data_IF_230647634497
#
_entry.id   IF_230647634497
#
_cell.length_a   1.000
_cell.length_b   1.000
_cell.length_c   1.000
_cell.angle_alpha   90.00
_cell.angle_beta   90.00
_cell.angle_gamma   90.00
#
_symmetry.space_group_name_H-M   'P 1'
#
loop_
_entity.id
_entity.type
_entity.pdbx_description
1 polymer ?
#
# COMPACT_ATOMS: atom_id res chain seq x y z
N UNK A 1 7.45 -5.92 -2.80
CA UNK A 1 7.08 -5.52 -1.83
C UNK A 1 5.85 -5.53 -1.72
N UNK A 2 5.10 -4.35 -2.77
CA UNK A 2 3.79 -4.56 -2.70
C UNK A 2 2.66 -5.92 -2.74
N UNK A 3 3.07 -6.71 -3.78
CA UNK A 3 2.62 -8.10 -3.90
C UNK A 3 2.69 -9.12 -2.72
N UNK A 4 3.81 -8.96 -2.05
CA UNK A 4 3.60 -9.43 -1.03
C UNK A 4 2.65 -9.00 0.11
N UNK A 5 2.79 -7.56 0.61
CA UNK A 5 2.37 -6.79 1.35
C UNK A 5 0.79 -7.14 1.30
N UNK A 6 -0.06 -7.52 -0.08
CA UNK A 6 -1.23 -7.98 0.04
C UNK A 6 -1.81 -9.12 0.56
N UNK A 7 -0.94 -9.97 0.49
CA UNK A 7 -0.77 -11.42 0.82
C UNK A 7 -0.99 -11.56 2.66
N UNK A 8 0.21 -10.31 3.41
CA UNK A 8 0.14 -10.09 4.50
C UNK A 8 -0.93 -9.36 5.06
N UNK A 9 -1.65 -8.66 4.37
CA UNK A 9 -3.22 -7.69 4.69
C UNK A 9 -3.72 -8.56 5.39
N UNK A 10 -4.05 -9.49 4.23
CA UNK A 10 -4.99 -10.93 3.56
C UNK A 10 -4.96 -11.67 5.40
N UNK A 11 -3.96 -11.83 5.80
CA UNK A 11 -3.41 -12.90 7.04
C UNK A 11 -4.26 -11.77 8.32
N UNK A 12 -4.11 -10.95 8.28
CA UNK A 12 -4.68 -10.29 9.31
C UNK A 12 -6.65 -9.99 8.83
N UNK A 13 -6.72 -10.10 7.99
CA UNK A 13 -8.61 -9.75 7.77
C UNK A 13 -8.57 -11.35 8.59
N UNK A 14 -8.33 -12.40 7.73
CA UNK A 14 -8.35 -13.64 8.26
C UNK A 14 -8.49 -13.76 9.84
N UNK A 15 -7.57 -13.06 10.24
CA UNK A 15 -7.43 -13.22 11.88
C UNK A 15 -8.76 -12.57 12.32
N UNK A 16 -9.26 -11.69 11.60
CA UNK A 16 -10.42 -11.06 12.46
C UNK A 16 -11.65 -11.32 12.63
N UNK A 17 -11.71 -12.10 11.15
CA UNK A 17 -12.79 -13.39 11.23
C UNK A 17 -12.81 -14.43 12.00
N UNK A 18 -11.84 -14.49 12.45
CA UNK A 18 -11.61 -15.59 14.08
C UNK A 18 -11.93 -14.89 15.18
N UNK A 19 -12.06 -13.65 15.26
CA UNK A 19 -12.15 -12.44 16.79
C UNK A 19 -10.48 -12.40 17.15
N UNK A 20 -9.29 -12.72 16.52
CA UNK A 20 -8.09 -12.24 17.04
C UNK A 20 -7.48 -10.92 16.44
N UNK A 21 -8.16 -9.95 17.30
CA UNK A 21 -7.34 -8.58 17.23
C UNK A 21 -6.37 -8.63 17.30
N UNK A 22 -5.51 -9.33 17.98
CA UNK A 22 -4.22 -8.92 17.94
C UNK A 22 -3.37 -9.96 17.14
N UNK A 23 -3.61 -10.74 16.55
CA UNK A 23 -3.15 -11.41 15.11
C UNK A 23 -3.64 -10.65 14.22
N UNK A 24 -4.94 -9.77 13.72
CA UNK A 24 -4.85 -8.46 12.93
C UNK A 24 -3.93 -7.37 12.79
N UNK A 25 -3.69 -6.63 14.27
CA UNK A 25 -2.91 -5.92 14.90
C UNK A 25 -1.31 -5.70 14.10
N UNK A 26 -1.47 -7.46 14.71
CA UNK A 26 0.39 -7.59 13.78
C UNK A 26 0.53 -7.36 12.80
N UNK A 27 -0.51 -8.49 11.83
CA UNK A 27 -0.22 -8.36 10.18
C UNK A 27 -0.36 -6.99 9.89
N UNK A 28 -1.09 -6.01 9.94
CA UNK A 28 -1.37 -4.74 9.92
C UNK A 28 -0.26 -4.08 9.77
N UNK A 29 0.45 -3.87 11.08
CA UNK A 29 1.59 -3.33 10.89
C UNK A 29 2.42 -3.93 10.36
N UNK A 30 2.96 -5.28 9.92
CA UNK A 30 4.21 -5.94 9.26
C UNK A 30 3.65 -4.63 7.89
N UNK A 31 2.42 -4.72 7.62
CA UNK A 31 1.99 -4.22 6.14
C UNK A 31 2.50 -3.18 5.60
N UNK A 32 2.22 -1.93 7.21
CA UNK A 32 2.72 -1.03 6.95
C UNK A 32 4.26 -0.62 6.82
N UNK A 33 4.84 -1.23 7.51
CA UNK A 33 6.21 -1.37 7.43
C UNK A 33 6.18 -1.69 6.10
N UNK A 34 6.10 -2.61 5.67
CA UNK A 34 6.24 -2.88 3.98
C UNK A 34 6.14 -1.58 3.19
N UNK A 35 4.68 -0.95 3.25
CA UNK A 35 4.45 0.26 2.21
C UNK A 35 5.24 0.88 2.46
N UNK A 36 5.43 1.26 3.70
CA UNK A 36 6.55 2.51 4.40
C UNK A 36 8.07 2.14 3.80
N UNK A 37 8.53 0.98 3.57
CA UNK A 37 9.74 0.77 3.01
C UNK A 37 9.80 1.35 1.21
N UNK A 38 8.56 0.53 0.88
CA UNK A 38 8.35 0.61 -0.40
C UNK A 38 8.18 2.21 -1.27
N UNK A 39 7.50 3.09 -0.25
CA UNK A 39 7.66 4.70 -0.34
C UNK A 39 9.21 4.82 -0.09
N UNK A 40 9.79 4.65 0.41
CA UNK A 40 11.29 4.90 0.70
C UNK A 40 11.96 4.94 -0.63
N UNK A 41 11.75 3.38 -0.88
CA UNK A 41 12.33 3.16 -2.45
C UNK A 41 11.69 4.44 -3.44
N UNK A 42 10.84 4.76 -3.73
CA UNK A 42 10.04 5.56 -4.74
C UNK A 42 10.71 6.39 -4.56
N UNK A 43 11.29 7.29 -3.27
CA UNK A 43 11.63 8.60 -3.07
C UNK A 43 12.83 8.28 -3.59
N UNK A 44 14.01 7.25 -2.98
CA UNK A 44 15.49 7.30 -3.34
C UNK A 44 15.35 7.13 -5.50
N UNK A 45 14.67 6.11 -5.74
CA UNK A 45 14.26 6.46 -7.22
C UNK A 45 14.58 7.82 -7.88
N UNK A 46 13.51 8.51 -7.22
CA UNK A 46 13.20 9.74 -7.66
C UNK A 46 14.51 10.63 -7.80
N UNK A 47 15.45 10.56 -6.39
CA UNK A 47 16.52 11.29 -6.34
C UNK A 47 17.72 10.90 -7.05
N UNK A 48 17.58 9.22 -7.54
CA UNK A 48 18.87 9.07 -8.10
C UNK A 48 18.33 8.99 -10.00
N UNK A 49 17.54 9.66 -10.27
CA UNK A 49 17.15 9.56 -11.50
C UNK A 49 17.62 10.65 -12.39
N UNK A 50 18.35 10.49 -12.91
CA UNK A 50 19.19 11.83 -14.27
C UNK A 50 18.34 12.28 -14.69
N UNK A 51 16.80 12.62 -15.14
CA UNK A 51 16.07 13.51 -15.41
C UNK A 51 14.62 13.75 -14.51
N UNK A 52 14.57 14.91 -14.71
CA UNK A 52 13.57 15.55 -13.79
C UNK A 52 12.09 15.92 -14.48
N UNK A 53 11.08 15.98 -13.87
CA UNK A 53 9.64 15.78 -14.06
C UNK A 53 9.25 17.19 -15.65
N UNK A 54 10.27 18.02 -16.09
CA UNK A 54 10.42 18.82 -17.23
C UNK A 54 11.11 18.71 -17.88
N UNK A 55 12.03 17.11 -17.85
CA UNK A 55 12.69 16.96 -19.20
C UNK A 55 12.34 16.39 -20.52
N UNK A 56 11.56 15.76 -20.61
CA UNK A 56 10.60 15.26 -21.70
C UNK A 56 9.48 14.78 -21.00
N UNK A 57 8.53 14.72 -22.35
CA UNK A 57 6.84 14.05 -22.12
C UNK A 57 7.07 12.73 -21.31
N UNK A 58 7.75 11.63 -21.41
CA UNK A 58 8.49 10.19 -20.55
C UNK A 58 8.26 10.92 -19.29
N UNK A 59 9.30 11.40 -19.10
CA UNK A 59 9.65 11.63 -17.28
C UNK A 59 8.54 12.44 -16.78
N UNK A 60 7.66 13.52 -17.97
CA UNK A 60 6.83 14.20 -16.97
C UNK A 60 5.32 13.27 -16.88
N UNK A 61 4.99 12.11 -18.14
CA UNK A 61 4.06 10.82 -17.76
C UNK A 61 4.68 9.79 -15.87
N UNK A 62 5.56 9.70 -16.44
CA UNK A 62 6.32 9.12 -15.38
C UNK A 62 6.43 9.21 -13.72
N UNK A 63 6.69 10.13 -14.02
CA UNK A 63 6.65 11.28 -12.54
C UNK A 63 5.24 11.50 -12.11
N UNK A 64 4.26 11.81 -13.14
CA UNK A 64 2.58 12.41 -12.52
C UNK A 64 2.19 10.65 -12.48
N UNK A 65 2.46 9.63 -13.10
CA UNK A 65 1.86 8.27 -12.76
C UNK A 65 2.15 7.36 -11.25
N UNK A 66 3.29 7.69 -11.47
CA UNK A 66 4.10 6.89 -10.02
C UNK A 66 3.94 7.76 -9.33
N UNK A 67 4.18 9.11 -9.33
CA UNK A 67 3.45 10.13 -7.92
C UNK A 67 2.06 10.15 -7.44
N UNK A 68 1.32 9.97 -8.15
CA UNK A 68 -0.08 9.90 -8.22
C UNK A 68 -0.08 7.97 -7.42
N UNK A 69 0.10 7.63 -7.91
CA UNK A 69 0.33 6.26 -7.28
C UNK A 69 0.86 6.23 -5.70
N UNK A 70 2.15 6.67 -5.90
CA UNK A 70 2.28 6.81 -4.35
C UNK A 70 2.08 7.34 -3.25
N UNK A 71 1.37 8.61 -4.13
CA UNK A 71 0.35 9.17 -2.90
C UNK A 71 -0.63 8.27 -2.68
N UNK A 72 -1.61 7.77 -3.54
CA UNK A 72 -2.45 6.42 -3.18
C UNK A 72 -1.92 5.45 -1.98
N UNK A 73 -0.82 4.73 -2.22
CA UNK A 73 0.27 3.85 -1.09
C UNK A 73 0.47 4.85 0.09
N UNK A 74 0.48 6.04 -0.17
CA UNK A 74 0.60 6.86 1.15
C UNK A 74 -0.81 7.07 2.04
N UNK A 75 -2.22 7.35 1.04
CA UNK A 75 -3.55 6.78 1.72
C UNK A 75 -3.24 5.89 2.62
N UNK A 76 -3.11 4.72 1.82
CA UNK A 76 -3.74 2.93 2.07
C UNK A 76 -2.94 3.33 3.67
N UNK A 77 -1.28 3.50 3.44
CA UNK A 77 -0.59 3.73 5.03
C UNK A 77 -1.03 4.16 5.90
N UNK A 78 -1.88 5.31 5.79
CA UNK A 78 -2.53 6.29 6.91
C UNK A 78 -4.09 5.34 7.23
N UNK A 79 -4.41 4.69 5.91
CA UNK A 79 -5.89 3.92 6.53
C UNK A 79 -5.43 2.73 7.25
N UNK A 80 -4.23 1.94 6.89
CA UNK A 80 -4.07 0.94 7.65
C UNK A 80 -3.64 1.17 9.27
N UNK A 81 -2.47 2.29 9.25
CA UNK A 81 -2.68 3.02 10.79
C UNK A 81 -3.32 3.49 11.49
N UNK A 82 -4.69 3.80 10.69
CA UNK A 82 -5.72 4.21 11.24
C UNK A 82 -6.69 3.18 12.12
N UNK A 83 -6.57 2.07 11.19
CA UNK A 83 -7.11 0.96 11.44
C UNK A 83 -6.60 -0.03 12.68
N UNK A 84 -5.52 0.32 12.79
CA UNK A 84 -4.83 -0.06 13.94
C UNK A 84 -4.84 1.02 15.14
N UNK A 85 -5.22 2.14 14.79
CA UNK A 85 -5.11 3.12 15.92
C UNK A 85 -7.25 2.77 16.66
N UNK A 86 -7.40 2.55 16.13
CA UNK A 86 -8.92 2.50 16.22
C UNK A 86 -8.99 0.84 16.73
N UNK A 87 -8.38 -0.09 16.26
CA UNK A 87 -8.31 -1.13 17.10
C UNK A 87 -7.93 -1.02 18.46
N UNK A 88 -7.21 -0.37 18.94
CA UNK A 88 -6.68 -0.19 20.55
C UNK A 88 -7.84 0.41 21.48
N UNK A 89 -9.26 0.50 20.91
CA UNK A 89 -9.91 0.60 21.85
C UNK A 89 -10.70 -0.62 22.16
N UNK A 90 -11.37 -1.03 23.05
CA UNK A 90 -11.75 -2.38 23.15
C UNK A 90 -13.15 -2.60 23.19
N UNK A 91 -13.35 -3.78 22.10
CA UNK A 91 -14.66 -4.04 21.21
C UNK A 91 -15.24 -3.02 20.53
N UNK A 92 -14.22 -2.50 19.91
CA UNK A 92 -14.40 -1.52 18.66
C UNK A 92 -14.20 -2.76 17.06
N UNK A 93 -13.60 -3.79 17.24
CA UNK A 93 -13.47 -4.65 16.07
C UNK A 93 -14.13 -6.08 17.05
N UNK A 94 -14.79 -7.00 15.92
CA UNK A 94 -14.93 -7.97 16.08
C UNK A 94 -14.74 -9.06 15.17
N UNK A 95 -15.31 -9.85 14.85
CA UNK A 95 -15.66 -10.70 13.51
C UNK A 95 -16.79 -10.46 12.91
N UNK A 96 -18.25 -9.66 13.88
CA UNK A 96 -19.28 -9.23 13.16
C UNK A 96 -18.99 -7.64 12.74
N UNK A 97 -18.12 -7.10 13.36
CA UNK A 97 -17.94 -5.51 13.38
C UNK A 97 -16.35 -5.47 12.69
N UNK A 98 -16.30 -5.57 11.25
CA UNK A 98 -14.54 -5.20 10.95
C UNK A 98 -14.71 -4.58 9.35
N UNK A 99 -15.77 -3.93 9.46
CA UNK A 99 -15.72 -3.53 7.49
C UNK A 99 -14.66 -2.26 7.45
N UNK A 100 -14.25 -1.50 8.79
CA UNK A 100 -13.09 -0.91 8.48
C UNK A 100 -11.97 -1.67 8.03
N UNK A 101 -11.67 -2.58 8.66
CA UNK A 101 -10.69 -3.46 8.28
C UNK A 101 -10.78 -3.94 6.85
N UNK A 102 -12.16 -4.84 6.64
CA UNK A 102 -11.87 -4.94 5.34
C UNK A 102 -11.95 -3.98 3.65
N UNK A 103 -12.69 -2.71 4.30
CA UNK A 103 -12.03 -1.70 3.54
C UNK A 103 -11.03 -1.15 3.67
N UNK A 104 -10.23 -0.96 3.95
CA UNK A 104 -8.60 -1.26 4.18
C UNK A 104 -7.92 -1.81 3.79
N UNK A 105 -8.35 -3.36 3.73
CA UNK A 105 -7.77 -4.30 2.63
C UNK A 105 -7.44 -4.32 1.20
N UNK A 106 -9.16 -3.89 0.90
CA UNK A 106 -9.46 -3.52 -0.41
C UNK A 106 -8.88 -2.63 -1.03
N UNK A 107 -8.90 -1.34 -0.89
CA UNK A 107 -8.28 -0.42 -0.89
C UNK A 107 -6.49 -0.70 -1.33
N UNK A 108 -6.07 -1.87 0.02
CA UNK A 108 -4.45 -1.67 -0.38
C UNK A 108 -4.62 -2.93 -1.54
N UNK A 109 -5.52 -3.72 -1.99
CA UNK A 109 -5.35 -4.32 -2.76
C UNK A 109 -5.28 -3.89 -4.04
N UNK A 110 -6.45 -2.73 -4.24
CA UNK A 110 -6.37 -1.64 -5.19
C UNK A 110 -5.31 -0.81 -5.82
N UNK A 111 -4.25 -0.62 -4.45
CA UNK A 111 -3.49 0.08 -4.63
C UNK A 111 -2.36 -0.81 -5.73
N UNK A 112 -1.99 -2.18 -5.05
CA UNK A 112 -1.28 -3.21 -5.38
C UNK A 112 -1.27 -3.24 -7.22
N UNK A 113 -2.65 -3.59 -7.47
CA UNK A 113 -3.48 -4.12 -8.56
C UNK A 113 -2.32 -2.78 -9.67
N UNK A 114 -2.63 -1.49 -9.33
CA UNK A 114 -2.46 -0.38 -10.42
C UNK A 114 -0.62 -0.27 -10.33
N UNK A 115 0.31 -0.90 -9.43
CA UNK A 115 1.22 -0.65 -9.44
C UNK A 115 1.51 -2.08 -10.09
N UNK A 116 1.28 -2.59 -10.23
CA UNK A 116 1.30 -4.39 -11.28
C UNK A 116 1.59 -3.65 -12.79
N UNK A 117 0.28 -3.06 -12.64
CA UNK A 117 0.04 -2.13 -14.61
C UNK A 117 1.05 -0.98 -14.46
N UNK A 118 1.39 -0.21 -13.65
CA UNK A 118 2.49 0.86 -14.00
C UNK A 118 3.56 0.12 -14.06
N UNK A 119 4.09 -0.72 -13.38
CA UNK A 119 5.65 -1.27 -13.52
C UNK A 119 5.85 -2.33 -14.85
N UNK A 120 5.01 -2.61 -15.17
CA UNK A 120 4.85 -2.90 -16.42
C UNK A 120 5.00 -2.45 -18.18
N UNK A 121 3.98 -1.10 -17.91
CA UNK A 121 4.22 -0.09 -18.74
C UNK A 121 5.47 0.58 -18.59
N UNK A 122 6.15 1.37 -17.75
CA UNK A 122 7.14 2.13 -17.06
C UNK A 122 8.07 1.34 -17.37
N UNK A 123 8.50 0.19 -16.50
CA UNK A 123 9.45 -0.47 -16.75
C UNK A 123 9.87 -1.70 -17.50
N UNK A 124 9.03 -2.24 -18.13
CA UNK A 124 9.25 -3.65 -18.96
C UNK A 124 8.73 -3.25 -20.31
N UNK A 125 7.39 -2.27 -20.52
CA UNK A 125 7.47 -1.97 -22.09
C UNK A 125 8.59 -1.15 -23.16
N UNK A 126 8.94 -0.31 -21.65
CA UNK A 126 9.74 1.23 -22.14
C UNK A 126 11.12 0.43 -22.47
N UNK A 127 11.32 -0.60 -22.17
CA UNK A 127 13.13 -1.07 -22.02
C UNK A 127 13.48 -1.34 -23.64
N UNK A 128 12.03 -2.22 -24.59
CA UNK A 128 12.01 -1.84 -25.65
C UNK A 128 11.80 -0.59 -26.76
#
# INVERSE_FOLDING_TARGET
>A
ILVSSSFVIHLGDAAIKKNDVQGMRKWYIITAIMGAIFLLGQVIEYMSLGYGLTTNVFANCFYLMTGFHGLHVFVGLLLILGVVWRSRRPGHYSATKHTGIEMAEIYWHFVDIIWIILFTLLYILTRF
#
